data_IF_218569178029
#
_entry.id   IF_218569178029
#
_cell.length_a   1.000
_cell.length_b   1.000
_cell.length_c   1.000
_cell.angle_alpha   90.00
_cell.angle_beta   90.00
_cell.angle_gamma   90.00
#
_symmetry.space_group_name_H-M   'P 1'
#
loop_
_entity.id
_entity.type
_entity.pdbx_description
1 polymer ?
#
# COMPACT_ATOMS: atom_id res chain seq x y z
N UNK A 1 14.28 3.61 -13.17
CA UNK A 1 15.31 4.53 -14.23
C UNK A 1 16.62 3.92 -14.17
N UNK A 2 17.37 3.31 -13.20
CA UNK A 2 18.12 2.73 -13.23
C UNK A 2 18.12 1.61 -14.28
N UNK A 3 17.23 1.06 -14.72
CA UNK A 3 16.84 0.03 -15.77
C UNK A 3 17.26 0.59 -17.27
N UNK A 4 17.08 1.98 -17.13
CA UNK A 4 16.95 2.47 -18.75
C UNK A 4 18.66 3.40 -18.63
N UNK A 5 18.50 3.87 -17.24
CA UNK A 5 20.03 4.99 -17.49
C UNK A 5 20.72 3.98 -15.99
N UNK A 6 21.64 2.71 -16.22
CA UNK A 6 22.55 2.09 -15.03
C UNK A 6 23.08 2.86 -14.54
N UNK A 7 23.87 4.07 -15.07
CA UNK A 7 24.66 5.04 -14.34
C UNK A 7 24.15 5.90 -13.89
N UNK A 8 22.83 6.30 -13.99
CA UNK A 8 22.27 7.22 -13.04
C UNK A 8 22.22 7.22 -11.66
N UNK A 9 22.30 8.53 -10.64
CA UNK A 9 22.19 8.43 -9.48
C UNK A 9 20.84 8.41 -9.12
N UNK A 10 20.12 8.00 -8.28
CA UNK A 10 18.42 8.14 -8.01
C UNK A 10 18.57 8.53 -6.21
N UNK A 11 17.90 9.58 -6.32
CA UNK A 11 17.64 10.25 -4.81
C UNK A 11 16.25 10.25 -4.71
N UNK A 12 16.37 10.06 -3.41
CA UNK A 12 14.89 10.37 -2.80
C UNK A 12 14.52 11.50 -1.82
N UNK A 13 13.32 12.72 -1.65
CA UNK A 13 13.24 13.47 -0.76
C UNK A 13 13.71 13.12 0.74
N UNK A 14 14.63 13.12 1.37
CA UNK A 14 14.15 13.10 3.10
C UNK A 14 13.23 12.93 3.28
N UNK A 15 12.90 12.11 4.59
CA UNK A 15 11.48 12.63 5.37
C UNK A 15 11.14 14.69 5.82
N UNK A 16 12.76 14.60 6.36
CA UNK A 16 12.91 15.67 6.26
C UNK A 16 12.60 16.82 5.60
N UNK A 17 12.67 16.91 4.86
CA UNK A 17 12.35 18.01 3.26
C UNK A 17 10.43 17.71 3.20
N UNK A 18 10.06 16.36 3.08
CA UNK A 18 9.25 16.34 2.10
C UNK A 18 7.86 17.27 3.57
N UNK A 19 8.41 16.80 4.66
CA UNK A 19 8.22 17.47 6.40
C UNK A 19 7.89 18.92 5.70
N UNK A 20 9.05 19.89 5.55
CA UNK A 20 8.98 20.99 5.11
C UNK A 20 8.71 20.94 3.95
N UNK A 21 8.29 20.63 2.47
CA UNK A 21 7.40 21.09 1.54
C UNK A 21 6.07 21.12 1.93
N UNK A 22 5.30 19.45 2.40
CA UNK A 22 4.28 19.38 2.98
C UNK A 22 3.57 19.45 4.04
N UNK A 23 4.44 20.24 5.36
CA UNK A 23 3.84 20.05 6.40
C UNK A 23 2.73 20.34 7.25
N UNK A 24 1.78 20.93 6.36
CA UNK A 24 0.16 21.80 6.30
C UNK A 24 -0.71 20.93 5.71
N UNK A 25 -0.47 20.50 4.61
CA UNK A 25 -1.07 19.59 3.51
C UNK A 25 -1.24 17.77 4.72
N UNK A 26 0.14 17.34 5.35
CA UNK A 26 -0.15 16.08 6.00
C UNK A 26 -1.18 15.89 7.08
N UNK A 27 -1.34 16.91 7.77
CA UNK A 27 -2.10 17.02 8.94
C UNK A 27 -3.17 17.31 8.00
N UNK A 28 -3.60 17.62 7.34
CA UNK A 28 -5.04 17.55 6.23
C UNK A 28 -5.24 16.29 5.74
N UNK A 29 -4.37 15.69 5.78
CA UNK A 29 -4.60 14.63 5.13
C UNK A 29 -5.04 13.10 6.10
N UNK A 30 -5.64 13.82 7.27
CA UNK A 30 -5.64 12.89 8.46
C UNK A 30 -4.82 12.15 9.11
N UNK A 31 -3.46 12.79 8.56
CA UNK A 31 -2.07 11.82 8.85
C UNK A 31 -1.32 12.63 10.34
N UNK A 32 -2.10 12.91 11.27
CA UNK A 32 -1.91 13.82 12.29
C UNK A 32 -0.44 12.90 13.14
N UNK A 33 -0.28 11.72 13.15
CA UNK A 33 0.44 10.98 13.35
C UNK A 33 1.68 11.00 12.66
N UNK A 34 1.43 11.15 11.03
CA UNK A 34 2.49 10.80 9.82
C UNK A 34 3.84 11.33 10.66
N UNK A 35 4.84 10.37 10.78
CA UNK A 35 6.13 10.67 11.10
C UNK A 35 7.20 10.60 9.52
N UNK A 36 6.90 12.05 8.55
CA UNK A 36 7.52 11.92 6.86
C UNK A 36 9.03 11.18 7.01
N UNK A 37 9.68 11.41 7.97
CA UNK A 37 11.07 10.68 8.33
C UNK A 37 11.40 9.37 8.38
N UNK A 38 10.09 8.73 9.25
CA UNK A 38 10.39 7.12 9.19
C UNK A 38 9.96 6.81 8.66
N UNK A 39 8.90 7.01 8.30
CA UNK A 39 7.81 6.96 6.77
C UNK A 39 8.51 6.76 5.52
N UNK A 40 9.41 7.56 4.95
CA UNK A 40 10.12 7.35 3.67
C UNK A 40 11.33 6.54 4.02
N UNK A 41 12.28 6.54 4.89
CA UNK A 41 13.21 5.58 5.37
C UNK A 41 12.75 4.59 5.36
N UNK A 42 12.00 4.00 5.81
CA UNK A 42 11.07 2.39 6.00
C UNK A 42 10.85 2.10 4.55
N UNK A 43 9.98 2.79 3.72
CA UNK A 43 9.46 2.42 2.62
C UNK A 43 10.81 2.25 1.57
N UNK A 44 11.90 2.65 1.52
CA UNK A 44 13.15 3.04 0.77
C UNK A 44 14.05 2.52 1.30
N UNK A 45 14.24 1.42 2.79
CA UNK A 45 15.34 1.34 2.97
C UNK A 45 15.83 -0.08 2.39
N UNK A 46 17.10 -0.40 2.32
CA UNK A 46 17.87 -1.51 1.50
C UNK A 46 17.21 -1.56 0.18
N UNK A 47 16.97 -0.53 -0.48
CA UNK A 47 15.94 -0.36 -1.41
C UNK A 47 17.70 -0.17 -2.67
N UNK A 48 17.94 -1.27 -3.29
CA UNK A 48 19.13 -1.27 -4.37
C UNK A 48 19.06 -0.05 -5.75
N UNK A 49 17.99 0.55 -5.62
CA UNK A 49 17.65 1.54 -6.97
C UNK A 49 17.87 2.78 -6.08
N UNK A 50 17.79 3.03 -5.13
CA UNK A 50 17.99 3.97 -4.57
C UNK A 50 19.73 4.31 -3.71
N UNK A 51 20.08 5.01 -4.55
CA UNK A 51 21.60 5.88 -4.27
C UNK A 51 21.46 6.51 -2.53
N UNK A 52 20.81 7.47 -2.21
CA UNK A 52 21.07 8.47 -1.23
C UNK A 52 19.55 9.06 -0.85
N UNK A 53 19.45 9.63 0.36
CA UNK A 53 18.69 10.61 0.97
C UNK A 53 19.24 12.16 0.40
N UNK A 54 17.77 12.93 0.42
CA UNK A 54 18.64 14.27 -0.25
C UNK A 54 17.15 15.73 1.01
N UNK A 55 18.13 16.60 1.46
CA UNK A 55 17.49 17.42 2.46
C UNK A 55 17.23 18.65 1.79
N UNK A 56 17.96 18.74 0.55
CA UNK A 56 17.62 19.80 -0.27
C UNK A 56 18.06 19.60 -1.58
N UNK A 57 17.13 20.67 -2.46
CA UNK A 57 17.67 20.18 -4.07
C UNK A 57 17.85 21.65 -4.76
N UNK A 58 18.76 21.81 -4.93
CA UNK A 58 18.92 22.51 -6.11
C UNK A 58 18.90 22.72 -7.56
N UNK A 59 17.84 23.23 -7.89
CA UNK A 59 17.31 23.45 -9.21
C UNK A 59 15.53 23.41 -9.51
N UNK A 60 15.08 23.82 -10.67
CA UNK A 60 13.67 23.45 -10.86
C UNK A 60 12.97 21.62 -10.71
N UNK A 61 12.38 21.87 -9.97
CA UNK A 61 11.44 20.28 -9.68
C UNK A 61 10.35 20.86 -11.30
N UNK A 62 10.68 19.77 -11.90
CA UNK A 62 10.23 19.16 -13.13
C UNK A 62 9.15 18.40 -13.20
N UNK A 63 8.51 17.72 -11.50
CA UNK A 63 7.41 16.96 -11.47
C UNK A 63 6.09 17.87 -10.84
N UNK A 64 5.10 17.89 -11.94
CA UNK A 64 3.87 18.33 -11.27
C UNK A 64 2.86 16.87 -11.70
N UNK A 65 3.04 15.85 -10.59
CA UNK A 65 1.92 14.73 -10.54
C UNK A 65 0.51 14.63 -10.97
N UNK A 66 0.10 15.81 -10.17
CA UNK A 66 -1.20 16.25 -10.50
C UNK A 66 -1.74 16.24 -11.63
N UNK A 67 -1.14 16.45 -12.89
CA UNK A 67 -1.49 16.56 -13.67
C UNK A 67 -1.29 15.34 -14.79
N UNK A 68 -0.86 14.36 -14.06
CA UNK A 68 -1.03 12.82 -14.22
C UNK A 68 -2.30 12.27 -14.05
N UNK A 69 -3.29 12.87 -12.92
CA UNK A 69 -3.95 12.46 -12.65
C UNK A 69 -5.60 13.16 -13.55
N UNK A 70 -5.33 14.22 -14.08
CA UNK A 70 -6.50 15.12 -14.88
C UNK A 70 -6.14 14.00 -16.30
N UNK A 71 -4.65 13.48 -17.17
CA UNK A 71 -5.21 12.97 -17.93
C UNK A 71 -5.38 11.28 -18.24
N UNK A 72 -5.67 10.86 -16.62
CA UNK A 72 -5.82 9.31 -16.47
C UNK A 72 -6.48 8.48 -17.22
N UNK A 73 -6.03 7.47 -18.14
CA UNK A 73 -7.05 6.10 -18.80
C UNK A 73 -7.45 5.20 -18.18
N UNK A 74 -8.58 4.95 -17.41
CA UNK A 74 -9.15 4.12 -16.62
C UNK A 74 -8.96 2.27 -16.98
N UNK A 75 -8.37 2.25 -18.20
CA UNK A 75 -7.98 1.24 -18.76
C UNK A 75 -6.43 0.80 -18.40
N UNK A 76 -5.65 1.81 -18.21
CA UNK A 76 -4.42 1.76 -17.99
C UNK A 76 -4.10 1.48 -16.70
N UNK A 77 -2.85 0.92 -15.70
CA UNK A 77 -2.65 1.03 -14.56
C UNK A 77 -2.06 2.23 -14.30
N UNK A 78 -2.38 2.71 -13.26
CA UNK A 78 -1.48 4.37 -13.03
C UNK A 78 -0.21 4.12 -13.06
N UNK A 79 0.53 3.18 -12.48
CA UNK A 79 2.01 3.25 -12.25
C UNK A 79 2.34 3.11 -13.70
N UNK A 80 2.10 2.62 -14.91
CA UNK A 80 2.21 2.96 -16.41
C UNK A 80 1.87 3.79 -16.55
N UNK A 81 0.49 4.85 -16.71
CA UNK A 81 0.48 5.94 -17.16
C UNK A 81 1.21 7.28 -16.47
N UNK A 82 2.03 7.18 -15.32
CA UNK A 82 3.14 7.74 -14.55
C UNK A 82 4.41 7.63 -15.37
N UNK A 83 4.84 6.32 -15.69
CA UNK A 83 6.16 5.75 -16.70
C UNK A 83 5.54 6.77 -17.89
N UNK A 84 4.71 6.44 -19.04
CA UNK A 84 4.20 7.47 -19.75
C UNK A 84 4.65 8.33 -19.86
N UNK A 85 3.97 9.12 -18.75
CA UNK A 85 4.31 10.68 -18.66
C UNK A 85 5.59 11.23 -18.60
N UNK A 86 6.38 10.32 -18.29
CA UNK A 86 8.04 10.37 -18.50
C UNK A 86 8.54 10.15 -19.29
N UNK A 87 7.97 9.79 -20.20
CA UNK A 87 8.73 9.59 -21.95
C UNK A 87 8.91 8.20 -21.48
N UNK A 88 8.30 7.16 -20.64
CA UNK A 88 8.67 5.59 -21.05
C UNK A 88 7.73 4.75 -21.96
N UNK A 89 9.01 4.65 -22.81
CA UNK A 89 7.86 3.73 -24.00
C UNK A 89 6.99 1.96 -23.19
N UNK A 90 6.11 1.90 -24.46
CA UNK A 90 5.90 0.57 -23.43
C UNK A 90 6.53 -1.00 -23.17
N UNK A 91 7.75 -0.44 -24.59
CA UNK A 91 8.42 -1.92 -23.96
C UNK A 91 9.32 -1.58 -23.05
N UNK A 92 9.42 -0.14 -22.68
CA UNK A 92 10.53 -0.19 -21.35
C UNK A 92 10.38 0.17 -20.01
N UNK A 93 8.64 -0.76 -20.15
CA UNK A 93 8.42 -0.62 -18.74
C UNK A 93 8.07 -2.34 -18.88
N UNK A 94 8.66 -3.00 -17.96
CA UNK A 94 9.04 -4.04 -18.02
C UNK A 94 8.29 -4.57 -16.64
N UNK A 95 8.17 -3.69 -15.80
CA UNK A 95 7.39 -4.35 -14.01
C UNK A 95 7.20 -2.93 -13.06
N UNK A 96 5.67 -2.72 -13.15
CA UNK A 96 5.48 -0.96 -11.87
C UNK A 96 4.74 -1.91 -10.81
N UNK A 97 5.05 -3.15 -10.15
CA UNK A 97 4.64 -3.38 -9.34
C UNK A 97 5.83 -3.11 -8.22
N UNK A 98 5.44 -2.61 -6.77
CA UNK A 98 6.62 -2.45 -6.11
C UNK A 98 7.10 -3.41 -5.34
N UNK A 99 8.78 -3.30 -5.40
CA UNK A 99 9.13 -4.06 -4.17
C UNK A 99 9.81 -3.74 -3.26
N UNK A 100 10.02 -5.03 -2.25
CA UNK A 100 9.97 -4.64 -0.91
C UNK A 100 11.32 -5.50 -0.56
N UNK A 101 12.48 -5.13 -0.38
CA UNK A 101 13.65 -5.35 0.23
C UNK A 101 14.18 -5.83 1.70
N UNK A 102 13.63 -6.29 2.62
CA UNK A 102 14.26 -7.04 3.75
C UNK A 102 15.40 -6.76 4.04
N UNK A 103 15.54 -6.22 5.19
CA UNK A 103 17.15 -6.63 5.97
C UNK A 103 17.24 -7.98 6.47
N UNK A 104 18.83 -8.49 6.55
CA UNK A 104 18.77 -9.62 7.18
C UNK A 104 18.16 -9.77 8.97
N UNK A 105 18.68 -8.84 9.10
CA UNK A 105 18.03 -8.44 10.30
C UNK A 105 16.52 -8.82 10.41
N UNK A 106 15.49 -7.96 9.52
CA UNK A 106 14.16 -8.23 9.42
C UNK A 106 14.03 -9.51 9.49
N UNK A 107 15.10 -10.34 8.38
CA UNK A 107 14.75 -12.06 8.30
C UNK A 107 14.80 -12.58 9.28
N UNK A 108 15.60 -12.28 10.18
CA UNK A 108 15.91 -13.14 11.20
C UNK A 108 14.47 -13.02 12.01
N UNK A 109 14.45 -11.25 12.69
CA UNK A 109 13.05 -11.23 13.15
C UNK A 109 11.57 -11.96 12.83
N UNK A 110 11.41 -11.72 11.46
CA UNK A 110 10.62 -12.50 10.98
C UNK A 110 10.76 -14.12 11.15
N UNK A 111 12.09 -15.13 11.07
CA UNK A 111 11.78 -16.40 11.11
C UNK A 111 11.19 -16.83 13.08
N UNK A 112 12.19 -15.99 13.79
CA UNK A 112 11.85 -16.07 15.29
C UNK A 112 10.77 -15.23 15.76
N UNK A 113 9.58 -14.75 14.80
CA UNK A 113 8.21 -14.11 15.39
C UNK A 113 7.43 -15.46 14.93
N UNK A 114 7.53 -15.27 13.55
CA UNK A 114 6.77 -16.45 12.67
C UNK A 114 6.46 -17.71 13.05
N UNK A 115 5.41 -18.11 13.46
CA UNK A 115 5.11 -19.49 13.62
C UNK A 115 4.49 -20.78 12.91
N UNK A 116 4.14 -20.03 11.82
CA UNK A 116 3.42 -20.48 11.30
C UNK A 116 4.26 -20.53 9.47
N UNK A 117 3.69 -21.80 9.09
CA UNK A 117 4.34 -22.04 7.44
C UNK A 117 2.74 -21.14 6.47
N UNK A 118 1.85 -21.37 7.03
CA UNK A 118 0.55 -21.12 6.42
C UNK A 118 -0.18 -20.18 7.09
N UNK A 119 -0.36 -19.07 6.45
CA UNK A 119 -1.29 -18.18 7.00
C UNK A 119 -1.86 -17.27 5.98
N UNK A 120 -2.84 -16.37 6.44
CA UNK A 120 -3.47 -15.21 5.71
C UNK A 120 -3.51 -14.55 6.44
N UNK A 121 -3.33 -12.89 5.68
CA UNK A 121 -3.29 -11.45 6.07
C UNK A 121 -4.52 -10.60 6.41
N UNK A 122 -5.26 -10.01 7.26
CA UNK A 122 -5.95 -9.15 7.02
C UNK A 122 -5.61 -7.43 7.81
N UNK A 123 -5.42 -6.86 6.56
CA UNK A 123 -5.66 -5.36 6.83
C UNK A 123 -6.82 -4.75 7.00
N UNK A 124 -7.69 -4.08 8.14
CA UNK A 124 -8.86 -3.73 7.93
C UNK A 124 -8.24 -2.18 8.37
N UNK A 125 -8.65 -1.22 7.26
CA UNK A 125 -8.38 0.34 7.62
C UNK A 125 -10.16 0.85 8.15
N UNK A 126 -9.91 1.99 8.45
CA UNK A 126 -11.11 2.75 9.15
C UNK A 126 -12.24 2.93 7.62
N UNK A 127 -11.91 2.53 6.63
CA UNK A 127 -12.86 2.44 5.27
C UNK A 127 -13.72 1.70 5.57
N UNK A 128 -13.54 0.63 6.15
CA UNK A 128 -14.59 -0.59 6.26
C UNK A 128 -15.82 -0.04 7.29
N UNK A 129 -14.99 0.44 8.10
CA UNK A 129 -16.11 1.13 9.11
C UNK A 129 -17.16 2.39 8.69
N UNK A 130 -16.97 2.76 7.52
CA UNK A 130 -17.85 4.14 6.94
C UNK A 130 -18.57 3.35 5.71
N UNK A 131 -18.86 2.18 5.72
CA UNK A 131 -19.71 2.07 4.93
C UNK A 131 -19.40 0.86 3.22
N UNK A 132 -18.10 0.91 3.09
CA UNK A 132 -17.28 0.18 1.99
C UNK A 132 -18.01 -1.34 2.29
N UNK A 133 -18.64 -2.03 1.03
CA UNK A 133 -19.43 -3.01 1.09
C UNK A 133 -18.37 -3.95 0.64
N UNK A 134 -18.41 -4.63 2.37
CA UNK A 134 -17.21 -5.32 2.62
C UNK A 134 -17.66 -7.02 2.48
N UNK A 135 -19.10 -7.25 1.86
CA UNK A 135 -19.55 -8.57 1.62
C UNK A 135 -18.89 -9.24 0.60
N UNK A 136 -17.65 -8.51 -0.38
CA UNK A 136 -17.07 -9.30 -1.56
C UNK A 136 -15.75 -9.37 -0.48
N UNK A 137 -15.52 -9.00 0.00
CA UNK A 137 -14.19 -9.59 0.69
C UNK A 137 -14.69 -10.64 1.66
N UNK A 138 -15.38 -10.76 2.59
CA UNK A 138 -16.31 -11.86 3.44
C UNK A 138 -16.12 -12.84 2.39
N UNK A 139 -17.27 -12.54 1.33
CA UNK A 139 -16.93 -13.52 1.06
C UNK A 139 -15.88 -14.88 0.06
N UNK A 140 -14.57 -13.92 -0.04
CA UNK A 140 -13.72 -14.44 -0.77
C UNK A 140 -12.94 -15.20 0.61
N UNK A 141 -12.79 -14.40 1.26
CA UNK A 141 -12.19 -14.90 2.96
C UNK A 141 -12.93 -16.44 2.88
N UNK A 142 -14.47 -16.60 3.03
CA UNK A 142 -15.11 -17.44 3.11
C UNK A 142 -14.39 -18.86 2.70
N UNK A 143 -14.08 -18.35 1.33
CA UNK A 143 -13.20 -19.46 0.66
C UNK A 143 -11.75 -20.29 1.00
N UNK A 144 -11.30 -19.46 1.81
CA UNK A 144 -9.88 -19.54 2.21
C UNK A 144 -9.94 -19.85 3.78
N UNK A 145 -11.16 -19.84 4.91
CA UNK A 145 -11.27 -20.17 6.17
C UNK A 145 -11.00 -21.36 6.40
N UNK A 146 -11.64 -22.46 5.23
CA UNK A 146 -11.41 -24.04 5.65
C UNK A 146 -9.83 -24.39 5.28
N UNK A 147 -9.03 -23.58 4.18
CA UNK A 147 -7.56 -24.11 4.28
C UNK A 147 -6.68 -23.39 4.76
N UNK A 148 -6.90 -21.91 4.94
CA UNK A 148 -5.78 -21.39 6.49
C UNK A 148 -6.70 -21.36 7.43
N UNK A 149 -5.93 -21.95 8.45
CA UNK A 149 -5.70 -22.30 9.62
C UNK A 149 -5.42 -20.96 10.57
N UNK A 150 -4.72 -20.16 9.97
CA UNK A 150 -3.89 -19.00 11.06
C UNK A 150 -3.89 -17.45 10.56
N UNK A 151 -4.32 -16.24 11.31
CA UNK A 151 -4.35 -15.22 10.62
C UNK A 151 -3.82 -14.26 11.22
N UNK A 152 -2.98 -13.62 10.71
CA UNK A 152 -2.95 -11.94 11.22
C UNK A 152 -4.04 -11.39 10.80
N UNK A 153 -4.29 -10.34 11.39
CA UNK A 153 -5.08 -9.34 11.47
C UNK A 153 -4.43 -7.84 12.42
N UNK A 154 -4.55 -6.91 11.17
CA UNK A 154 -4.31 -5.62 11.65
C UNK A 154 -5.64 -4.61 11.17
N UNK A 155 -6.41 -4.07 12.29
CA UNK A 155 -7.24 -3.49 12.15
C UNK A 155 -7.36 -2.05 13.00
N UNK A 156 -8.36 -0.97 12.57
CA UNK A 156 -8.55 -0.18 14.18
C UNK A 156 -9.09 -0.21 14.87
N UNK A 157 -10.16 -1.37 14.79
CA UNK A 157 -11.31 -1.60 15.86
C UNK A 157 -10.31 -3.45 16.34
N UNK A 158 -10.42 -3.86 17.42
CA UNK A 158 -10.17 -5.11 17.97
C UNK A 158 -11.00 -6.11 16.86
N UNK A 159 -10.54 -7.36 16.47
CA UNK A 159 -10.76 -8.36 16.01
C UNK A 159 -12.55 -8.93 16.43
N UNK A 160 -12.32 -9.02 17.81
CA UNK A 160 -13.59 -9.39 18.04
C UNK A 160 -15.06 -8.46 18.21
N UNK A 161 -14.73 -6.91 17.61
CA UNK A 161 -15.66 -6.42 17.06
C UNK A 161 -15.81 -5.89 15.84
N UNK A 162 -15.01 -6.03 14.95
CA UNK A 162 -14.71 -6.26 13.60
C UNK A 162 -15.88 -7.53 12.75
N UNK A 163 -16.17 -6.70 11.55
CA UNK A 163 -17.22 -7.31 10.71
C UNK A 163 -16.33 -8.98 10.64
N UNK A 164 -15.16 -9.30 10.38
CA UNK A 164 -14.53 -10.10 10.16
C UNK A 164 -14.67 -11.70 11.62
N UNK A 165 -15.17 -10.89 12.35
CA UNK A 165 -15.71 -12.15 13.87
C UNK A 165 -16.25 -12.56 13.71
N UNK A 166 -17.36 -12.51 12.32
CA UNK A 166 -18.47 -13.16 11.91
C UNK A 166 -17.93 -14.43 11.67
N UNK A 167 -16.96 -14.18 10.68
CA UNK A 167 -16.63 -15.37 10.01
C UNK A 167 -16.30 -16.61 10.45
N UNK A 168 -15.90 -16.46 12.00
CA UNK A 168 -15.31 -18.03 12.59
C UNK A 168 -13.98 -18.48 12.09
N UNK A 169 -12.98 -17.57 11.95
CA UNK A 169 -11.48 -17.75 11.54
C UNK A 169 -10.71 -18.27 12.51
N UNK A 170 -9.87 -19.36 12.41
CA UNK A 170 -9.30 -19.89 13.36
C UNK A 170 -7.92 -19.32 13.91
N UNK A 171 -7.48 -19.73 14.87
CA UNK A 171 -5.92 -18.65 15.26
C UNK A 171 -5.36 -17.52 15.14
N UNK A 172 -6.44 -16.84 15.15
CA UNK A 172 -6.19 -15.13 14.86
C UNK A 172 -5.65 -14.60 15.54
N UNK A 173 -4.10 -13.66 14.98
CA UNK A 173 -3.44 -13.21 16.09
C UNK A 173 -3.52 -11.31 15.73
N UNK A 174 -3.60 -10.67 16.75
CA UNK A 174 -4.02 -9.43 16.36
C UNK A 174 -2.40 -8.57 16.50
N UNK A 175 -2.35 -8.52 15.42
CA UNK A 175 -0.83 -7.29 15.22
C UNK A 175 -0.82 -6.02 16.15
N UNK A 176 -1.66 -5.38 15.47
CA UNK A 176 -1.97 -4.05 16.50
C UNK A 176 -1.52 -3.83 18.20
N UNK A 177 -1.70 -4.72 18.28
CA UNK A 177 -1.13 -4.44 20.31
C UNK A 177 0.28 -4.80 20.29
N UNK A 178 0.88 -5.75 19.09
CA UNK A 178 2.21 -6.12 19.24
C UNK A 178 3.21 -4.99 18.72
N UNK A 179 2.70 -3.64 18.79
CA UNK A 179 3.30 -2.46 18.41
C UNK A 179 4.16 -3.06 17.18
N UNK A 180 4.31 -3.53 15.90
CA UNK A 180 5.46 -3.92 14.71
C UNK A 180 5.33 -2.92 14.25
N UNK A 181 6.72 -2.64 13.92
CA UNK A 181 7.39 -1.63 12.77
C UNK A 181 6.15 -1.83 11.18
N UNK A 182 6.20 -0.71 10.55
CA UNK A 182 5.44 -0.88 9.39
C UNK A 182 6.12 -1.62 8.36
N UNK A 183 7.70 -1.86 8.18
CA UNK A 183 8.50 -2.88 7.42
C UNK A 183 8.03 -4.50 7.61
N UNK A 184 7.95 -4.75 9.55
CA UNK A 184 7.65 -5.92 9.80
C UNK A 184 6.17 -6.53 9.44
N UNK A 185 5.35 -5.51 9.60
CA UNK A 185 4.34 -6.04 9.03
C UNK A 185 4.31 -6.08 7.37
N UNK A 186 4.69 -5.70 6.54
CA UNK A 186 5.05 -5.75 5.66
C UNK A 186 6.01 -6.76 5.30
N UNK A 187 6.79 -7.82 5.92
CA UNK A 187 7.34 -8.60 5.98
C UNK A 187 6.70 -9.93 6.07
N UNK A 188 5.60 -9.81 6.90
CA UNK A 188 4.73 -10.64 7.64
C UNK A 188 3.72 -10.54 5.84
N UNK A 189 2.98 -9.75 5.41
CA UNK A 189 1.91 -9.68 4.53
C UNK A 189 3.08 -10.28 2.98
N UNK A 190 4.21 -10.13 2.80
CA UNK A 190 4.79 -10.63 1.61
C UNK A 190 5.26 -12.15 1.71
N UNK A 191 5.02 -12.44 2.99
CA UNK A 191 5.33 -13.90 3.08
C UNK A 191 3.96 -14.88 3.81
N UNK A 192 2.75 -14.24 3.46
CA UNK A 192 1.42 -14.61 3.70
C UNK A 192 0.91 -15.62 2.31
N UNK A 193 0.19 -16.31 2.54
CA UNK A 193 -0.65 -17.43 1.04
C UNK A 193 -1.68 -16.41 0.43
N UNK A 194 -2.09 -15.70 1.03
CA UNK A 194 -3.15 -14.29 0.68
C UNK A 194 -3.02 -13.28 1.61
N UNK A 195 -3.63 -12.22 1.03
CA UNK A 195 -3.67 -10.93 2.21
C UNK A 195 -5.50 -10.41 1.44
N UNK A 196 -5.72 -9.86 2.66
CA UNK A 196 -6.96 -9.27 2.45
C UNK A 196 -7.08 -7.45 2.81
N UNK A 197 -7.72 -6.74 2.29
CA UNK A 197 -7.92 -5.81 3.03
C UNK A 197 -8.34 -4.44 1.69
N UNK A 198 -8.14 -2.79 2.76
CA UNK A 198 -8.63 -2.08 1.38
C UNK A 198 -7.35 -1.44 0.29
N UNK A 199 -7.48 -0.52 -0.72
CA UNK A 199 -6.86 -0.29 -1.25
C UNK A 199 -5.73 0.71 -0.19
N UNK A 200 -4.61 0.21 0.15
CA UNK A 200 -3.67 1.11 0.62
C UNK A 200 -2.22 1.05 -0.08
N UNK A 201 -1.57 1.80 0.47
CA UNK A 201 0.14 1.80 0.24
C UNK A 201 0.81 0.53 0.77
N UNK A 202 0.33 0.03 1.59
CA UNK A 202 0.38 -1.21 2.33
C UNK A 202 -0.13 -2.22 1.28
N UNK A 203 -0.92 -2.31 0.93
CA UNK A 203 -1.65 -3.44 0.09
C UNK A 203 -1.11 -3.60 -1.07
N UNK A 204 -0.14 -2.53 -1.60
CA UNK A 204 0.47 -1.78 -3.28
C UNK A 204 1.73 -2.74 -3.04
N UNK A 205 2.41 -2.34 -2.04
CA UNK A 205 3.85 -2.98 -1.84
C UNK A 205 4.05 -4.52 -1.63
N UNK A 206 3.05 -5.53 -1.17
CA UNK A 206 2.98 -6.63 -1.52
C UNK A 206 2.34 -7.12 -2.39
N UNK A 207 1.63 -6.61 -3.52
CA UNK A 207 1.16 -7.40 -4.95
C UNK A 207 2.12 -8.31 -5.19
N UNK A 208 3.42 -8.10 -5.30
CA UNK A 208 3.96 -8.69 -6.53
C UNK A 208 4.41 -10.69 -5.21
N UNK A 209 4.34 -10.20 -4.00
CA UNK A 209 4.62 -11.36 -3.34
C UNK A 209 3.73 -12.53 -2.91
N UNK A 210 2.14 -12.12 -3.03
CA UNK A 210 1.31 -12.67 -2.24
C UNK A 210 -0.27 -12.27 -2.97
N UNK A 211 -1.02 -13.50 -2.98
CA UNK A 211 -2.02 -13.11 -3.74
C UNK A 211 -2.88 -12.01 -2.62
N UNK A 212 -3.27 -10.86 -3.48
CA UNK A 212 -3.81 -9.78 -2.80
C UNK A 212 -5.37 -9.30 -3.41
N UNK A 213 -6.15 -9.56 -2.08
CA UNK A 213 -7.45 -9.01 -2.63
C UNK A 213 -7.59 -7.82 -2.00
N UNK A 214 -7.96 -6.64 -2.57
CA UNK A 214 -8.54 -5.65 -2.00
C UNK A 214 -9.57 -5.03 -2.83
N UNK A 215 -10.43 -4.42 -1.55
CA UNK A 215 -11.57 -2.96 -2.26
C UNK A 215 -10.77 -2.01 -2.22
N UNK A 216 -11.26 -1.48 -3.12
CA UNK A 216 -10.93 -0.65 -3.99
C UNK A 216 -11.92 0.50 -3.60
N UNK A 217 -11.35 2.26 -2.93
CA UNK A 217 -11.45 3.27 -2.57
C UNK A 217 -13.16 3.82 -3.72
N UNK A 218 -13.02 3.24 -4.80
CA UNK A 218 -14.73 3.59 -5.41
C UNK A 218 -16.18 4.15 -4.86
N UNK A 219 -15.75 3.07 -4.32
CA UNK A 219 -17.43 3.01 -4.12
C UNK A 219 -17.97 4.37 -2.95
N UNK A 220 -16.88 4.75 -2.40
CA UNK A 220 -17.26 5.88 -1.58
C UNK A 220 -17.41 7.21 -2.70
N UNK A 221 -16.30 7.47 -3.73
CA UNK A 221 -16.35 8.33 -4.77
C UNK A 221 -17.99 8.11 -5.32
N UNK A 222 -18.16 7.45 -5.61
CA UNK A 222 -19.37 6.80 -6.51
C UNK A 222 -20.74 6.96 -5.90
N UNK A 223 -21.12 6.85 -4.38
CA UNK A 223 -22.23 7.07 -3.78
C UNK A 223 -21.79 8.02 -3.42
N UNK A 224 -20.97 9.29 -3.14
CA UNK A 224 -21.27 10.47 -2.40
C UNK A 224 -20.43 11.51 -3.35
N UNK A 225 -20.01 11.09 -5.09
CA UNK A 225 -19.92 12.38 -5.73
C UNK A 225 -18.35 12.96 -5.21
N UNK A 226 -17.79 13.16 -4.22
CA UNK A 226 -17.16 14.01 -3.36
C UNK A 226 -16.03 13.63 -2.47
N UNK A 227 -15.58 14.20 -2.59
CA UNK A 227 -14.65 13.64 -1.16
C UNK A 227 -14.49 14.58 0.37
N UNK A 228 -14.30 13.98 1.22
CA UNK A 228 -14.13 14.26 2.50
C UNK A 228 -14.07 15.97 2.59
N UNK A 229 -13.98 16.85 1.84
CA UNK A 229 -14.20 17.72 1.79
C UNK A 229 -14.89 18.51 1.19
N UNK A 230 -16.20 17.89 0.81
CA UNK A 230 -17.01 18.15 -0.42
C UNK A 230 -16.59 18.89 -1.82
N UNK A 231 -15.37 18.48 -2.31
CA UNK A 231 -15.04 18.77 -3.47
C UNK A 231 -15.18 17.20 -4.31
N UNK A 232 -15.63 18.19 -6.05
CA UNK A 232 -16.00 16.99 -6.77
C UNK A 232 -14.53 16.30 -7.11
N UNK A 233 -14.31 14.92 -6.83
CA UNK A 233 -13.50 14.49 -7.55
C UNK A 233 -13.76 14.43 -9.47
N UNK A 234 -13.16 14.59 -10.05
CA UNK A 234 -13.24 14.53 -11.35
C UNK A 234 -13.30 13.37 -11.63
N UNK A 235 -12.13 12.01 -10.91
CA UNK A 235 -11.90 10.93 -10.70
C UNK A 235 -12.16 9.86 -9.96
N UNK A 236 -12.57 8.97 -9.46
CA UNK A 236 -11.88 7.93 -8.55
C UNK A 236 -11.03 7.80 -8.77
N UNK A 237 -9.76 7.06 -8.02
CA UNK A 237 -8.89 6.18 -8.16
C UNK A 237 -9.65 4.78 -8.41
N UNK A 238 -10.00 4.41 -9.36
CA UNK A 238 -10.78 3.42 -9.94
C UNK A 238 -9.64 2.14 -9.37
N UNK A 239 -10.61 0.86 -8.29
CA UNK A 239 -9.99 0.01 -8.30
C UNK A 239 -9.77 -1.10 -9.82
N UNK A 240 -8.98 -1.49 -9.16
CA UNK A 240 -7.96 -2.38 -10.66
C UNK A 240 -6.52 -1.62 -11.10
N UNK A 241 -6.66 -0.61 -11.31
CA UNK A 241 -5.72 0.20 -12.28
C UNK A 241 -4.30 1.14 -11.14
N UNK A 242 -4.42 0.69 -10.28
CA UNK A 242 -2.40 1.00 -9.86
C UNK A 242 -1.69 0.17 -10.04
N UNK A 243 -1.96 -1.32 -9.92
CA UNK A 243 -0.74 -2.29 -10.15
C UNK A 243 -1.74 -3.80 -10.65
N UNK A 244 -1.34 -4.34 -11.62
CA UNK A 244 -1.69 -5.55 -12.57
C UNK A 244 -1.80 -6.88 -11.20
N UNK A 245 -1.11 -6.99 -10.38
CA UNK A 245 -1.17 -8.02 -9.61
C UNK A 245 -2.07 -8.22 -8.53
N UNK A 246 -3.01 -7.04 -8.40
CA UNK A 246 -4.13 -7.17 -7.36
C UNK A 246 -5.20 -7.39 -8.03
N UNK A 247 -6.47 -8.43 -7.08
CA UNK A 247 -7.05 -8.44 -7.15
C UNK A 247 -8.19 -7.67 -6.81
N UNK A 248 -8.88 -6.65 -7.55
CA UNK A 248 -10.13 -5.86 -6.73
C UNK A 248 -11.45 -6.54 -7.12
N UNK A 249 -11.71 -6.07 -5.83
CA UNK A 249 -13.26 -6.52 -5.31
C UNK A 249 -14.44 -5.00 -5.35
#
# INVERSE_FOLDING_TARGET
LKQKYPDCKVYIPSGKMLKEIFGDMLNDWGYGTFNAVDTVNNIFKNNPYVDDFIDSIDGEIFHDHFKIYDTTNDKIPLAKQMLKFWQFKDNEIIDTTPDFYPTEEELNWFNNFNKYNDYGYILASSSFENGDPIENLLSVIDEYKNTIKNWYYYGEVDFKDSSFNSMGLSNVIEIKPLNLTIRQQQLLKTKANVNFGNETGMSLWTAKYSKSYVLGHTTYTQIHGEDYKGRKRKRPFQSGNFVEDIIYL
#
